data_IF_095145052220
#
_entry.id   IF_095145052220
#
_cell.length_a   1.000
_cell.length_b   1.000
_cell.length_c   1.000
_cell.angle_alpha   90.00
_cell.angle_beta   90.00
_cell.angle_gamma   90.00
#
_symmetry.space_group_name_H-M   'P 1'
#
loop_
_entity.id
_entity.type
_entity.pdbx_description
1 polymer ?
#
# COMPACT_ATOMS: atom_id res chain seq x y z
N UNK A 1 -12.41 -6.20 30.78
CA UNK A 1 -11.36 -5.46 30.08
C UNK A 1 -10.39 -6.48 28.88
N UNK A 2 -10.91 -7.87 28.65
CA UNK A 2 -10.02 -8.50 27.83
C UNK A 2 -10.12 -8.74 26.41
N UNK A 3 -11.38 -8.64 26.31
CA UNK A 3 -12.07 -9.11 24.51
C UNK A 3 -11.69 -7.83 23.98
N UNK A 4 -11.75 -7.32 23.71
CA UNK A 4 -11.91 -5.68 23.06
C UNK A 4 -10.27 -5.25 22.38
N UNK A 5 -9.54 -5.69 23.60
CA UNK A 5 -8.41 -5.38 23.40
C UNK A 5 -7.39 -6.53 22.63
N UNK A 6 -7.82 -7.86 22.75
CA UNK A 6 -7.75 -8.88 21.73
C UNK A 6 -7.91 -8.78 20.48
N UNK A 7 -9.02 -8.08 20.02
CA UNK A 7 -9.74 -8.15 18.72
C UNK A 7 -8.58 -7.27 18.20
N UNK A 8 -8.07 -5.70 18.71
CA UNK A 8 -7.23 -4.77 18.14
C UNK A 8 -6.27 -5.21 18.02
N UNK A 9 -5.34 -6.08 18.64
CA UNK A 9 -4.16 -6.84 18.69
C UNK A 9 -4.31 -8.00 17.24
N UNK A 10 -5.40 -8.69 16.90
CA UNK A 10 -5.75 -9.55 16.51
C UNK A 10 -5.58 -8.65 14.61
N UNK A 11 -6.03 -7.81 14.83
CA UNK A 11 -6.43 -6.76 13.63
C UNK A 11 -5.13 -6.42 13.01
N UNK A 12 -4.31 -5.86 14.17
CA UNK A 12 -2.59 -4.92 14.39
C UNK A 12 -2.20 -6.29 13.53
N UNK A 13 -1.30 -7.68 14.39
CA UNK A 13 -0.75 -8.61 13.95
C UNK A 13 -1.20 -8.52 12.09
N UNK A 14 -2.47 -8.66 12.14
CA UNK A 14 -2.67 -9.59 10.46
C UNK A 14 -2.24 -8.25 9.25
N UNK A 15 -2.23 -7.01 9.99
CA UNK A 15 -2.04 -5.55 8.93
C UNK A 15 -0.18 -5.72 9.18
N UNK A 16 0.31 -5.84 10.35
CA UNK A 16 1.97 -5.63 10.53
C UNK A 16 2.13 -7.06 9.21
N UNK A 17 1.54 -7.80 9.09
CA UNK A 17 2.25 -9.19 8.59
C UNK A 17 1.83 -8.99 7.04
N UNK A 18 0.82 -8.35 6.91
CA UNK A 18 0.39 -7.74 5.18
C UNK A 18 1.65 -6.93 4.57
N UNK A 19 1.50 -5.84 5.93
CA UNK A 19 2.99 -4.90 5.36
C UNK A 19 4.00 -5.39 5.41
N UNK A 20 4.78 -6.71 5.68
CA UNK A 20 6.02 -7.71 5.77
C UNK A 20 5.82 -8.19 4.22
N UNK A 21 4.61 -8.26 4.04
CA UNK A 21 4.06 -9.02 2.44
C UNK A 21 4.76 -7.61 1.89
N UNK A 22 4.52 -6.76 1.75
CA UNK A 22 5.05 -5.64 0.46
C UNK A 22 6.71 -5.14 0.94
N UNK A 23 6.44 -5.08 1.93
CA UNK A 23 8.24 -5.05 2.31
C UNK A 23 9.10 -6.37 1.70
N UNK A 24 9.02 -7.71 1.56
CA UNK A 24 9.93 -8.65 0.85
C UNK A 24 9.55 -8.62 -0.20
N UNK A 25 8.05 -8.52 -0.77
CA UNK A 25 8.12 -7.94 -2.58
C UNK A 25 9.04 -8.84 -3.30
N UNK A 26 9.50 -6.81 -3.07
CA UNK A 26 10.83 -6.72 -4.56
C UNK A 26 11.76 -7.26 -3.74
N UNK A 27 12.11 -7.78 -2.48
CA UNK A 27 13.44 -8.28 -2.84
C UNK A 27 13.96 -9.87 -3.47
N UNK A 28 15.09 -10.14 -3.55
CA UNK A 28 15.61 -11.10 -4.09
C UNK A 28 14.76 -12.93 -3.63
N UNK A 29 14.72 -12.85 -2.16
CA UNK A 29 14.28 -14.12 -1.52
C UNK A 29 12.66 -13.90 -1.68
N UNK A 30 11.96 -13.12 -2.07
CA UNK A 30 10.47 -13.28 -2.65
C UNK A 30 10.42 -13.72 -3.94
N UNK A 31 11.17 -13.27 -4.79
CA UNK A 31 11.28 -13.65 -6.30
C UNK A 31 11.85 -15.22 -6.49
N UNK A 32 12.84 -15.14 -5.94
CA UNK A 32 13.84 -16.38 -6.28
C UNK A 32 13.51 -17.74 -5.45
N UNK A 33 12.72 -17.61 -4.08
CA UNK A 33 12.78 -18.76 -3.24
C UNK A 33 11.33 -18.58 -2.96
N UNK A 34 10.02 -17.49 -2.32
CA UNK A 34 8.84 -17.18 -1.81
C UNK A 34 8.39 -18.10 -3.22
N UNK A 35 8.23 -17.07 -4.36
CA UNK A 35 7.61 -16.77 -5.69
C UNK A 35 7.34 -18.30 -6.36
N UNK A 36 8.26 -19.08 -6.27
CA UNK A 36 8.35 -20.61 -6.71
C UNK A 36 7.21 -21.43 -6.08
N UNK A 37 7.60 -21.03 -4.45
CA UNK A 37 6.99 -22.37 -3.60
C UNK A 37 5.73 -21.83 -3.49
N UNK A 38 5.31 -20.80 -3.40
CA UNK A 38 3.99 -19.95 -3.38
C UNK A 38 2.73 -20.53 -4.32
N UNK A 39 3.85 -20.53 -5.83
CA UNK A 39 2.76 -21.13 -6.83
C UNK A 39 2.58 -22.76 -6.82
N UNK A 40 3.31 -23.49 -6.57
CA UNK A 40 3.28 -24.76 -6.16
C UNK A 40 2.30 -25.04 -5.10
N UNK A 41 2.38 -24.29 -4.19
CA UNK A 41 1.16 -24.73 -3.23
C UNK A 41 -0.10 -24.13 -3.63
N UNK A 42 -0.22 -22.38 -4.09
CA UNK A 42 -1.67 -21.90 -4.50
C UNK A 42 -1.92 -22.08 -5.72
N UNK A 43 -1.13 -22.34 -6.87
CA UNK A 43 -1.64 -22.90 -7.93
C UNK A 43 -2.78 -23.84 -7.82
N UNK A 44 -4.39 -23.63 -7.69
CA UNK A 44 -5.21 -24.35 -7.65
C UNK A 44 -6.22 -24.34 -9.05
N UNK A 45 -7.11 -25.12 -9.21
CA UNK A 45 -7.60 -25.76 -10.00
C UNK A 45 -8.66 -24.26 -10.32
N UNK A 46 -9.07 -23.28 -9.17
CA UNK A 46 -10.28 -22.72 -8.96
C UNK A 46 -9.09 -21.30 -9.04
N UNK A 47 -8.29 -21.07 -8.41
CA UNK A 47 -7.45 -19.58 -7.99
C UNK A 47 -6.50 -19.42 -9.08
N UNK A 48 -5.44 -20.39 -9.58
CA UNK A 48 -4.45 -20.24 -11.04
C UNK A 48 -3.38 -19.40 -10.91
N UNK A 49 -3.15 -18.66 -11.73
CA UNK A 49 -2.09 -17.53 -11.17
C UNK A 49 -2.68 -16.75 -10.57
N UNK A 50 -3.78 -16.03 -10.17
CA UNK A 50 -4.39 -14.91 -9.27
C UNK A 50 -3.83 -15.48 -8.04
N UNK A 51 -3.98 -17.01 -7.59
CA UNK A 51 -4.21 -17.15 -5.97
C UNK A 51 -3.54 -16.92 -5.10
N UNK A 52 -1.94 -16.58 -5.54
CA UNK A 52 -0.79 -15.85 -5.00
C UNK A 52 -1.22 -14.37 -4.37
N UNK A 53 -1.78 -13.74 -5.34
CA UNK A 53 -2.03 -12.26 -5.15
C UNK A 53 -3.61 -12.29 -4.26
N UNK A 54 -4.37 -12.67 -4.51
CA UNK A 54 -5.94 -12.92 -3.62
C UNK A 54 -5.41 -12.91 -2.10
N UNK A 55 -4.84 -14.27 -2.28
CA UNK A 55 -4.45 -14.69 -0.71
C UNK A 55 -3.58 -13.87 -0.17
N UNK A 56 -2.63 -13.17 -0.50
CA UNK A 56 -1.51 -12.17 -0.14
C UNK A 56 -2.01 -10.89 0.12
N UNK A 57 -2.64 -10.23 -1.04
CA UNK A 57 -2.83 -9.08 -1.28
C UNK A 57 -3.88 -8.61 -0.83
N UNK A 58 -5.18 -9.57 -0.86
CA UNK A 58 -6.50 -8.48 -1.25
C UNK A 58 -7.02 -9.49 0.20
N UNK A 59 -6.71 -10.84 0.39
CA UNK A 59 -7.55 -11.19 1.41
C UNK A 59 -7.82 -11.02 3.15
N UNK A 60 -6.40 -10.78 3.13
CA UNK A 60 -5.86 -9.69 4.73
C UNK A 60 -7.05 -8.83 5.00
N UNK A 61 -6.75 -7.35 3.65
CA UNK A 61 -7.93 -6.36 3.80
C UNK A 61 -9.04 -6.80 4.10
N UNK A 62 -9.57 -7.32 2.85
CA UNK A 62 -11.01 -7.99 3.42
C UNK A 62 -11.34 -8.76 4.82
N UNK A 63 -10.15 -9.35 5.23
CA UNK A 63 -10.38 -9.84 6.50
C UNK A 63 -10.73 -9.13 7.51
N UNK A 64 -9.66 -7.79 7.48
CA UNK A 64 -9.56 -6.90 8.65
C UNK A 64 -11.02 -6.58 8.45
N UNK A 65 -11.56 -5.71 6.99
CA UNK A 65 -12.88 -5.39 6.80
C UNK A 65 -13.96 -5.98 7.56
N UNK A 66 -14.13 -7.35 7.49
CA UNK A 66 -15.21 -8.12 7.93
C UNK A 66 -15.07 -8.14 9.44
N UNK A 67 -13.67 -8.20 10.28
CA UNK A 67 -13.61 -8.45 11.70
C UNK A 67 -13.92 -6.57 11.80
N UNK A 68 -13.70 -6.00 11.56
CA UNK A 68 -13.61 -4.51 11.96
C UNK A 68 -14.98 -4.34 12.03
N UNK A 69 -16.28 -4.62 10.89
CA UNK A 69 -17.79 -4.71 11.10
C UNK A 69 -18.28 -5.50 12.15
N UNK A 70 -17.52 -6.73 12.57
CA UNK A 70 -17.99 -7.42 13.39
C UNK A 70 -17.65 -6.87 15.10
N UNK A 71 -16.53 -6.45 14.90
CA UNK A 71 -16.20 -5.61 16.18
C UNK A 71 -16.96 -4.56 16.28
N UNK A 72 -17.68 -3.94 15.55
CA UNK A 72 -18.44 -3.06 15.81
C UNK A 72 -19.87 -2.99 16.03
N UNK A 73 -19.82 -3.90 15.22
CA UNK A 73 -21.28 -4.04 15.64
C UNK A 73 -21.25 -4.62 16.95
N UNK A 74 -20.90 -5.59 17.84
CA UNK A 74 -20.64 -6.23 18.65
C UNK A 74 -20.46 -5.04 19.95
N UNK A 75 -19.50 -4.14 20.11
CA UNK A 75 -19.24 -3.28 20.76
C UNK A 75 -19.70 -1.71 20.46
N UNK A 76 -20.52 -1.37 19.83
CA UNK A 76 -20.73 0.11 19.22
C UNK A 76 -22.05 0.06 20.35
N UNK A 77 -22.64 -1.13 20.23
CA UNK A 77 -24.13 -1.32 21.08
C UNK A 77 -24.19 -1.18 22.32
N UNK A 78 -22.78 -1.40 23.07
CA UNK A 78 -22.11 -1.00 24.46
C UNK A 78 -21.85 -0.01 25.16
N UNK A 79 -21.21 0.59 23.65
CA UNK A 79 -20.57 2.15 23.83
C UNK A 79 -21.43 3.80 24.21
N UNK A 80 -23.31 3.54 24.02
CA UNK A 80 -24.04 4.31 24.39
C UNK A 80 -24.34 5.11 26.06
N UNK A 81 -23.34 4.06 26.74
CA UNK A 81 -23.46 4.62 28.27
C UNK A 81 -21.81 4.64 28.95
N UNK A 82 -21.11 5.22 27.88
CA UNK A 82 -19.65 6.15 28.93
C UNK A 82 -19.28 7.49 28.24
N UNK A 83 -20.78 8.28 28.62
CA UNK A 83 -19.93 9.49 28.65
C UNK A 83 -18.86 9.16 30.50
N UNK A 84 -17.97 10.29 30.31
CA UNK A 84 -16.69 9.98 32.24
C UNK A 84 -15.97 8.75 31.72
N UNK A 85 -14.70 8.86 31.49
CA UNK A 85 -13.68 9.26 31.96
C UNK A 85 -12.71 9.82 31.07
N UNK A 86 -12.62 10.79 30.82
CA UNK A 86 -11.22 11.64 30.70
C UNK A 86 -10.22 11.41 31.90
N UNK A 87 -9.36 10.84 31.52
CA UNK A 87 -8.11 10.70 32.03
C UNK A 87 -7.18 9.99 31.26
N UNK A 88 -7.25 8.85 30.50
CA UNK A 88 -6.56 8.48 29.28
C UNK A 88 -5.94 9.60 27.94
N UNK A 89 -6.31 10.76 27.98
CA UNK A 89 -5.82 11.67 26.89
C UNK A 89 -4.90 11.99 27.44
N UNK A 90 -3.68 12.13 28.45
CA UNK A 90 -2.28 13.03 28.87
C UNK A 90 -1.39 12.44 27.45
N UNK A 91 -1.18 11.23 27.30
CA UNK A 91 0.29 10.26 26.05
C UNK A 91 -0.44 11.32 24.57
N UNK A 92 -1.51 11.24 24.48
CA UNK A 92 -1.76 11.14 22.91
C UNK A 92 -2.29 12.81 22.39
N UNK A 93 -2.56 13.48 23.44
CA UNK A 93 -2.22 15.25 23.19
C UNK A 93 -0.87 15.85 22.33
N UNK A 94 -0.12 15.04 22.49
CA UNK A 94 1.10 15.48 22.21
C UNK A 94 0.76 15.34 20.58
N UNK A 95 0.71 14.02 20.32
CA UNK A 95 0.20 13.57 18.91
C UNK A 95 -0.45 13.94 18.29
N UNK A 96 -1.79 14.87 18.90
CA UNK A 96 -2.89 15.93 17.95
C UNK A 96 -1.91 17.22 17.83
N UNK A 97 -1.15 17.35 18.24
CA UNK A 97 -0.63 19.03 17.72
C UNK A 97 -0.42 19.16 16.36
N UNK A 98 -1.47 20.01 15.93
CA UNK A 98 -1.20 20.37 14.05
C UNK A 98 0.48 21.26 14.17
N UNK A 99 1.63 20.08 13.34
CA UNK A 99 2.40 20.84 12.89
C UNK A 99 2.78 21.61 11.59
N UNK A 100 2.08 21.48 10.75
CA UNK A 100 1.81 22.09 9.56
C UNK A 100 0.52 22.43 9.36
N UNK A 101 0.19 23.66 9.27
CA UNK A 101 -0.93 24.35 8.22
C UNK A 101 -0.39 25.14 6.78
N UNK A 102 -0.77 24.05 5.99
CA UNK A 102 -0.57 24.47 4.46
C UNK A 102 -2.02 24.91 4.19
N UNK A 103 -2.24 25.59 3.43
CA UNK A 103 -3.33 26.87 2.99
C UNK A 103 -4.11 26.48 2.15
N UNK A 104 -3.82 24.93 1.20
CA UNK A 104 -4.68 24.85 0.15
C UNK A 104 -4.90 22.96 1.03
N UNK A 105 -4.51 22.40 1.71
CA UNK A 105 -4.56 20.86 2.15
C UNK A 105 -5.22 21.06 3.38
N UNK A 106 -5.19 21.83 4.18
CA UNK A 106 -5.69 21.68 5.88
C UNK A 106 -4.76 21.11 6.88
N UNK A 107 -5.18 21.24 7.79
CA UNK A 107 -4.28 20.92 8.93
C UNK A 107 -3.61 19.48 9.42
N UNK A 108 -2.36 19.36 8.83
CA UNK A 108 -1.86 18.37 9.61
C UNK A 108 -1.46 17.81 10.33
N UNK A 109 -1.40 16.47 10.91
CA UNK A 109 -0.82 16.43 12.83
C UNK A 109 0.47 15.26 11.79
N UNK A 110 0.67 15.27 13.34
CA UNK A 110 2.33 14.56 13.07
C UNK A 110 2.37 13.10 13.08
N UNK A 111 0.71 12.53 13.72
CA UNK A 111 0.83 11.31 13.00
C UNK A 111 0.85 11.24 11.68
N UNK A 112 0.04 11.36 10.81
CA UNK A 112 -0.12 11.80 9.31
C UNK A 112 0.99 11.86 8.76
N UNK A 113 1.95 12.87 9.07
CA UNK A 113 2.98 13.13 8.89
C UNK A 113 3.97 11.92 8.71
N UNK A 114 4.05 11.16 9.71
CA UNK A 114 5.25 10.02 10.09
C UNK A 114 4.32 8.86 9.18
N UNK A 115 3.36 8.63 8.66
CA UNK A 115 2.54 7.66 8.37
C UNK A 115 2.96 7.92 6.62
N UNK A 116 2.45 9.53 5.82
CA UNK A 116 3.33 9.52 4.91
C UNK A 116 4.54 9.47 4.38
N UNK A 117 5.29 9.69 5.70
CA UNK A 117 7.53 9.68 5.93
C UNK A 117 7.65 7.71 5.14
N UNK A 118 6.53 7.24 6.23
CA UNK A 118 6.96 5.46 6.60
C UNK A 118 6.27 5.29 4.55
N UNK A 119 5.61 5.39 4.25
CA UNK A 119 4.38 5.63 2.77
C UNK A 119 5.78 5.35 1.46
N UNK A 120 6.30 6.68 1.88
CA UNK A 120 7.52 7.24 0.67
C UNK A 120 8.65 6.39 0.92
N UNK A 121 9.19 5.96 2.17
CA UNK A 121 10.13 4.99 2.45
C UNK A 121 9.97 3.88 1.76
N UNK A 122 8.46 3.26 2.02
CA UNK A 122 8.50 1.88 1.13
C UNK A 122 8.20 2.05 -0.10
N UNK A 123 7.90 3.12 -0.67
CA UNK A 123 8.22 3.39 -1.95
C UNK A 123 9.41 3.72 -2.18
N UNK A 124 10.66 4.18 -2.37
CA UNK A 124 11.43 4.06 -2.58
C UNK A 124 12.52 2.74 -1.98
N UNK A 125 12.01 2.24 -0.69
CA UNK A 125 12.56 1.06 -0.86
C UNK A 125 12.29 -0.01 -1.74
N UNK A 126 11.20 0.08 -2.39
CA UNK A 126 10.42 -1.02 -3.32
C UNK A 126 11.25 -0.28 -4.60
N UNK A 127 11.12 0.47 -5.22
CA UNK A 127 11.87 0.95 -5.83
C UNK A 127 13.52 0.73 -6.53
N UNK A 128 14.44 1.23 -5.44
CA UNK A 128 15.24 0.61 -5.16
C UNK A 128 15.90 -1.12 -4.81
N UNK A 129 15.04 -1.98 -4.63
CA UNK A 129 15.07 -3.06 -4.58
C UNK A 129 14.87 -3.58 -5.98
N UNK A 130 13.39 -3.26 -6.44
CA UNK A 130 13.29 -3.37 -7.56
C UNK A 130 14.82 -3.24 -9.02
N UNK A 131 15.19 -2.11 -9.14
CA UNK A 131 15.58 -1.77 -9.54
C UNK A 131 17.61 -2.56 -9.88
N UNK A 132 17.68 -2.92 -8.38
CA UNK A 132 18.91 -3.07 -8.05
C UNK A 132 18.76 -4.66 -8.75
N UNK A 133 17.51 -5.82 -8.48
CA UNK A 133 17.56 -6.86 -9.40
C UNK A 133 17.49 -6.76 -10.34
N UNK A 134 16.48 -5.92 -10.89
CA UNK A 134 16.45 -5.43 -12.97
C UNK A 134 18.37 -5.67 -13.38
N UNK A 135 18.51 -4.69 -12.46
CA UNK A 135 20.27 -4.38 -13.30
C UNK A 135 20.84 -5.77 -13.63
N UNK A 136 20.40 -6.56 -12.21
CA UNK A 136 21.45 -7.62 -11.89
C UNK A 136 20.92 -9.15 -13.22
N UNK A 137 19.81 -8.51 -13.78
CA UNK A 137 18.95 -9.76 -14.83
C UNK A 137 18.68 -8.80 -16.39
N UNK A 138 19.29 -7.62 -16.71
CA UNK A 138 18.69 -7.04 -17.44
C UNK A 138 18.05 -7.61 -18.78
N UNK A 139 17.23 -7.96 -19.06
CA UNK A 139 16.59 -8.34 -20.21
C UNK A 139 16.82 -7.64 -21.42
N UNK A 140 17.65 -8.01 -22.38
CA UNK A 140 17.90 -7.58 -23.77
C UNK A 140 16.69 -8.15 -24.91
N UNK A 141 15.29 -7.41 -25.18
CA UNK A 141 14.39 -8.01 -26.03
C UNK A 141 14.84 -8.03 -27.05
N UNK A 142 15.81 -7.18 -28.35
CA UNK A 142 16.08 -7.13 -29.33
C UNK A 142 17.68 -7.44 -29.04
N UNK A 143 18.57 -7.84 -30.42
CA UNK A 143 19.84 -8.23 -30.72
C UNK A 143 19.97 -6.56 -31.07
N UNK A 144 21.13 -5.70 -30.41
CA UNK A 144 21.38 -4.76 -30.60
C UNK A 144 21.01 -3.75 -29.66
N UNK A 145 19.83 -3.76 -28.51
CA UNK A 145 19.43 -2.89 -27.83
C UNK A 145 20.24 -2.50 -26.77
N UNK A 146 20.36 -1.19 -26.61
CA UNK A 146 21.57 -0.18 -25.73
C UNK A 146 21.05 -0.55 -24.63
N UNK A 147 21.76 -1.13 -23.72
CA UNK A 147 21.98 -0.71 -22.37
C UNK A 147 21.15 0.25 -21.33
N UNK A 148 21.23 1.27 -21.97
CA UNK A 148 20.77 2.53 -20.99
C UNK A 148 18.82 2.27 -21.52
N UNK A 149 18.55 2.01 -22.99
CA UNK A 149 17.16 1.64 -22.91
C UNK A 149 16.34 0.50 -22.22
N UNK A 150 17.35 -0.50 -22.57
CA UNK A 150 16.87 -1.30 -21.42
C UNK A 150 16.86 -0.94 -19.89
N UNK A 151 17.59 -0.14 -19.48
CA UNK A 151 17.79 0.27 -17.97
C UNK A 151 16.64 0.66 -18.12
N UNK A 152 16.40 1.76 -18.80
CA UNK A 152 14.65 3.23 -18.85
C UNK A 152 13.50 1.81 -18.61
N UNK A 153 13.47 1.26 -19.83
CA UNK A 153 11.91 -0.05 -19.79
C UNK A 153 11.86 -0.30 -18.12
N UNK A 154 12.93 -1.02 -17.65
CA UNK A 154 13.35 -1.52 -16.64
C UNK A 154 12.56 -0.35 -15.48
N UNK A 155 12.75 0.67 -15.15
CA UNK A 155 12.56 1.44 -14.31
C UNK A 155 11.00 2.28 -14.82
N UNK A 156 10.57 2.40 -15.79
CA UNK A 156 9.40 2.39 -16.48
C UNK A 156 8.45 1.33 -15.88
N UNK A 157 8.73 0.29 -16.35
CA UNK A 157 8.18 -0.97 -15.67
C UNK A 157 8.01 -0.95 -13.95
N UNK A 158 8.60 -0.92 -13.81
CA UNK A 158 8.52 -0.83 -12.13
C UNK A 158 8.10 0.34 -11.18
N UNK A 159 7.83 1.49 -11.76
CA UNK A 159 7.01 2.26 -11.43
C UNK A 159 5.67 2.25 -11.70
N UNK A 160 5.29 1.44 -12.24
CA UNK A 160 3.85 0.49 -12.43
C UNK A 160 3.64 -0.40 -11.37
N UNK A 161 4.25 -0.89 -11.05
CA UNK A 161 4.93 -1.78 -9.67
C UNK A 161 4.40 -1.52 -8.58
N UNK A 162 5.33 0.05 -8.39
CA UNK A 162 4.57 0.53 -7.34
C UNK A 162 3.62 1.05 -7.18
N UNK A 163 2.92 1.32 -8.61
CA UNK A 163 1.42 1.96 -8.20
C UNK A 163 0.62 0.78 -7.77
N UNK A 164 0.84 -0.62 -7.83
CA UNK A 164 0.01 -1.99 -7.04
C UNK A 164 0.16 -1.71 -5.45
N UNK A 165 1.33 -1.20 -5.18
CA UNK A 165 1.41 -0.53 -3.68
C UNK A 165 0.45 0.20 -3.26
N UNK A 166 0.36 1.68 -3.91
CA UNK A 166 -0.67 2.47 -4.02
C UNK A 166 -2.25 2.13 -3.99
N UNK A 167 -2.29 1.43 -5.03
CA UNK A 167 -3.83 0.80 -4.53
C UNK A 167 -4.08 0.06 -3.56
N UNK A 168 -3.19 -1.04 -3.74
CA UNK A 168 -3.30 -1.84 -2.17
C UNK A 168 -3.69 -0.82 -0.94
N UNK A 169 -3.14 0.51 -0.49
CA UNK A 169 -3.28 1.11 0.39
C UNK A 169 -4.41 2.25 0.10
N UNK A 170 -4.78 2.36 -1.29
CA UNK A 170 -5.97 3.01 -1.82
C UNK A 170 -7.39 1.70 -1.17
N UNK A 171 -7.06 0.91 -0.81
CA UNK A 171 -8.10 -0.08 -0.49
C UNK A 171 -8.74 -0.09 0.89
N UNK A 172 -7.41 0.29 1.83
CA UNK A 172 -7.78 0.44 3.30
C UNK A 172 -9.30 1.71 3.13
N UNK A 173 -10.23 1.39 3.69
CA UNK A 173 -11.92 2.73 3.34
C UNK A 173 -11.28 3.64 4.05
N UNK A 174 -11.94 4.21 2.69
CA UNK A 174 -12.52 5.58 2.70
C UNK A 174 -13.94 5.20 2.45
N UNK A 175 -14.09 4.51 3.81
CA UNK A 175 -16.10 4.88 4.44
C UNK A 175 -15.43 5.61 5.34
N UNK A 176 -16.58 6.88 5.19
CA UNK A 176 -17.01 7.79 6.01
C UNK A 176 -17.77 7.15 7.53
N UNK A 177 -18.09 5.51 7.39
CA UNK A 177 -18.54 4.72 8.15
C UNK A 177 -17.95 3.46 8.55
N UNK A 178 -16.57 3.41 8.20
CA UNK A 178 -15.25 2.62 8.76
C UNK A 178 -15.69 2.48 9.96
N UNK A 179 -15.69 1.37 10.98
CA UNK A 179 -15.04 1.05 12.41
C UNK A 179 -13.98 1.14 12.62
N UNK A 180 -13.04 1.11 11.76
CA UNK A 180 -11.64 1.55 11.79
C UNK A 180 -11.32 2.73 12.10
N UNK A 181 -11.96 3.81 12.30
CA UNK A 181 -11.14 5.27 12.25
C UNK A 181 -11.40 5.50 13.76
N UNK A 182 -12.61 5.19 14.22
CA UNK A 182 -12.35 5.53 15.08
C UNK A 182 -11.95 4.57 16.37
N UNK A 183 -11.32 3.90 15.85
CA UNK A 183 -10.26 2.83 16.56
C UNK A 183 -8.64 3.38 17.03
N UNK A 184 -8.52 3.98 15.95
CA UNK A 184 -7.15 4.65 16.08
C UNK A 184 -7.06 6.14 16.01
N UNK A 185 -8.38 6.71 16.84
CA UNK A 185 -8.20 8.03 16.92
C UNK A 185 -8.00 9.29 15.83
N UNK A 186 -8.28 8.77 14.65
CA UNK A 186 -8.49 9.03 13.54
C UNK A 186 -9.63 9.96 13.10
N UNK A 187 -9.68 10.92 12.85
CA UNK A 187 -10.55 11.89 11.97
C UNK A 187 -11.22 11.36 10.46
N UNK A 188 -12.72 11.84 10.28
CA UNK A 188 -13.14 11.91 8.86
C UNK A 188 -12.39 12.39 7.68
N UNK A 189 -12.07 13.22 7.98
CA UNK A 189 -11.31 14.39 7.62
C UNK A 189 -10.02 13.54 7.28
N UNK A 190 -8.89 13.61 8.42
CA UNK A 190 -7.82 12.98 8.09
C UNK A 190 -7.86 11.65 6.53
N UNK A 191 -8.66 10.79 7.09
CA UNK A 191 -8.51 9.81 6.23
C UNK A 191 -9.21 10.27 4.39
N UNK A 192 -10.01 11.22 4.06
CA UNK A 192 -10.16 11.68 3.17
C UNK A 192 -8.98 12.56 2.65
N UNK A 193 -8.12 13.17 3.67
CA UNK A 193 -7.26 13.97 3.15
C UNK A 193 -6.11 12.47 2.51
N UNK A 194 -5.73 11.82 3.02
CA UNK A 194 -4.51 10.44 2.62
C UNK A 194 -5.26 10.17 1.90
N UNK A 195 -6.49 9.74 1.41
CA UNK A 195 -7.23 9.36 0.47
C UNK A 195 -6.86 10.17 -0.84
N UNK A 196 -6.73 11.48 -1.05
CA UNK A 196 -6.71 12.18 -1.72
C UNK A 196 -5.31 12.32 -2.31
N UNK A 197 -4.77 12.48 -1.10
CA UNK A 197 -3.02 12.32 -1.41
C UNK A 197 -2.23 11.67 -2.28
N UNK A 198 -3.57 9.90 -1.61
CA UNK A 198 -2.78 8.81 -2.22
C UNK A 198 -2.93 8.39 -3.44
N UNK A 199 -3.81 8.82 -3.89
CA UNK A 199 -4.81 9.09 -5.58
C UNK A 199 -3.89 9.74 -6.12
N UNK A 200 -3.53 10.96 -5.80
CA UNK A 200 -2.55 11.66 -6.45
C UNK A 200 -1.38 11.13 -6.80
N UNK A 201 -1.02 10.38 -5.75
CA UNK A 201 0.51 9.78 -5.61
C UNK A 201 0.76 8.51 -7.11
N UNK A 202 -0.50 7.58 -7.13
CA UNK A 202 -0.91 6.78 -7.85
C UNK A 202 -1.21 7.04 -9.40
N UNK A 203 -1.28 8.43 -9.50
CA UNK A 203 -1.40 9.11 -10.84
C UNK A 203 -0.56 9.77 -11.16
N UNK A 204 0.27 10.28 -10.61
CA UNK A 204 1.64 10.63 -11.04
C UNK A 204 2.55 9.18 -11.25
N UNK A 205 2.51 8.05 -10.33
CA UNK A 205 3.24 6.71 -10.89
C UNK A 205 2.71 6.40 -12.62
N UNK A 206 1.14 6.07 -12.23
CA UNK A 206 0.99 5.88 -13.62
C UNK A 206 1.15 6.44 -15.50
N UNK A 207 1.04 7.91 -14.75
CA UNK A 207 1.40 8.58 -15.54
C UNK A 207 3.03 8.58 -15.70
N UNK A 208 3.76 8.27 -15.02
CA UNK A 208 5.45 8.30 -15.26
C UNK A 208 5.69 6.94 -15.99
N UNK A 209 4.57 5.72 -15.43
CA UNK A 209 5.02 4.60 -16.51
C UNK A 209 4.05 4.54 -17.56
N UNK A 210 3.13 5.52 -18.24
CA UNK A 210 3.15 5.39 -19.53
C UNK A 210 3.56 6.27 -20.46
N UNK A 211 4.36 7.38 -20.25
CA UNK A 211 5.00 8.22 -20.35
C UNK A 211 6.23 7.73 -21.04
N UNK A 212 6.84 7.18 -19.90
CA UNK A 212 8.27 6.12 -20.41
C UNK A 212 8.05 5.13 -20.95
N UNK A 213 7.24 4.59 -21.17
CA UNK A 213 6.74 3.28 -21.99
C UNK A 213 6.94 4.29 -23.63
N UNK A 214 5.83 5.61 -23.66
CA UNK A 214 5.81 6.20 -25.06
C UNK A 214 7.06 6.38 -25.10
N UNK A 215 7.88 7.06 -24.34
CA UNK A 215 9.50 7.22 -24.93
C UNK A 215 10.13 6.24 -25.30
N UNK A 216 10.09 5.39 -24.35
CA UNK A 216 10.69 3.79 -24.85
C UNK A 216 10.58 3.36 -26.18
N UNK A 217 9.17 3.38 -26.31
CA UNK A 217 9.04 3.02 -27.98
C UNK A 217 9.36 4.06 -28.84
N UNK A 218 9.41 5.17 -29.00
CA UNK A 218 9.46 6.30 -29.68
C UNK A 218 11.22 6.24 -29.79
N UNK A 219 11.95 5.77 -29.32
CA UNK A 219 13.12 5.88 -29.34
C UNK A 219 13.86 4.59 -29.82
N UNK A 220 13.03 3.56 -29.65
CA UNK A 220 13.11 2.02 -29.87
C UNK A 220 12.44 1.75 -31.37
N UNK A 221 12.60 2.70 -32.28
CA UNK A 221 11.73 2.77 -32.92
C UNK A 221 10.32 1.66 -33.37
N UNK A 222 9.75 1.15 -32.56
CA UNK A 222 8.82 -0.03 -32.23
C UNK A 222 7.54 0.47 -32.30
N UNK A 223 7.16 1.73 -32.51
CA UNK A 223 5.98 2.36 -32.62
C UNK A 223 5.03 2.03 -34.24
N UNK A 224 5.63 1.66 -34.57
CA UNK A 224 5.47 0.91 -35.87
C UNK A 224 4.82 -0.51 -36.05
N UNK A 225 5.21 -1.07 -35.11
CA UNK A 225 4.71 -2.29 -34.71
C UNK A 225 3.17 -2.75 -33.79
N UNK A 226 2.95 -1.33 -33.32
CA UNK A 226 1.84 -1.37 -32.38
C UNK A 226 0.67 -1.36 -32.88
N UNK A 227 0.63 -0.73 -34.35
CA UNK A 227 -0.62 -0.05 -34.95
C UNK A 227 -1.15 -1.58 -35.96
#
# INVERSE_FOLDING_TARGET
MGSRFVWKIVLLLVFVGWLFIWIMLPTKTYKDSWTPQLKIKLNSTYFREQGINLLLFTFPIMLIAALSCIYLHLYSKSSSDQSSNSNKGQYFRSWKRPVLAMAPLGIVNAVELAFAVMFIALLVWSLSNYVYISFGHLHMHNAGEKVWMAKFRSVSLRLGYLGNICYAFLFFPVTRLSSILPLVGLTSESSVKYHIWLGHASMALAILHSVGFVIYYAVSHQMIEVC
#
